data_IF_365110197950
#
_entry.id   IF_365110197950
#
_cell.length_a   1.000
_cell.length_b   1.000
_cell.length_c   1.000
_cell.angle_alpha   90.00
_cell.angle_beta   90.00
_cell.angle_gamma   90.00
#
_symmetry.space_group_name_H-M   'P 1'
#
loop_
_entity.id
_entity.type
_entity.pdbx_description
1 polymer ?
#
# COMPACT_ATOMS: atom_id res chain seq x y z
N UNK A 1 5.39 -19.87 8.85
CA UNK A 1 5.73 -18.80 9.42
C UNK A 1 5.92 -17.97 8.04
N UNK A 2 5.37 -17.64 7.65
CA UNK A 2 5.87 -16.56 6.37
C UNK A 2 6.63 -15.36 6.64
N UNK A 3 8.20 -15.13 6.69
CA UNK A 3 8.53 -14.13 7.11
C UNK A 3 8.26 -13.00 5.91
N UNK A 4 8.03 -11.50 6.72
CA UNK A 4 8.50 -10.43 5.53
C UNK A 4 9.96 -10.30 5.05
N UNK A 5 9.62 -9.83 3.83
CA UNK A 5 10.82 -9.98 3.37
C UNK A 5 11.21 -8.80 2.56
N UNK A 6 11.87 -7.71 2.33
CA UNK A 6 12.23 -6.50 2.14
C UNK A 6 12.70 -6.83 0.71
N UNK A 7 12.31 -6.31 -0.24
CA UNK A 7 12.43 -6.55 -1.89
C UNK A 7 13.63 -5.72 -1.91
N UNK A 8 14.28 -5.77 -2.89
CA UNK A 8 14.79 -5.24 -3.57
C UNK A 8 13.96 -4.35 -4.85
N UNK A 9 14.10 -2.94 -5.10
CA UNK A 9 12.69 -2.37 -5.80
C UNK A 9 12.61 -3.28 -7.52
N UNK A 10 13.44 -3.30 -8.00
CA UNK A 10 13.81 -4.23 -9.52
C UNK A 10 12.86 -5.52 -9.20
N UNK A 11 12.91 -6.20 -8.27
CA UNK A 11 12.09 -7.19 -7.84
C UNK A 11 10.88 -7.00 -7.31
N UNK A 12 10.78 -6.08 -7.12
CA UNK A 12 9.57 -5.81 -5.92
C UNK A 12 8.53 -4.96 -7.54
N UNK A 13 8.99 -4.47 -8.05
CA UNK A 13 8.65 -4.03 -9.28
C UNK A 13 7.86 -4.83 -10.09
N UNK A 14 8.30 -5.95 -10.55
CA UNK A 14 8.47 -7.01 -11.36
C UNK A 14 7.71 -8.23 -11.15
N UNK A 15 7.12 -8.41 -9.29
CA UNK A 15 6.61 -9.20 -8.55
C UNK A 15 4.75 -8.48 -8.65
N UNK A 16 5.09 -7.32 -8.09
CA UNK A 16 3.90 -6.14 -8.65
C UNK A 16 3.26 -5.94 -9.98
N UNK A 17 3.94 -5.48 -10.81
CA UNK A 17 3.35 -5.32 -12.32
C UNK A 17 2.75 -7.05 -12.76
N UNK A 18 3.41 -8.30 -11.93
CA UNK A 18 2.35 -9.61 -11.81
C UNK A 18 1.43 -9.74 -11.49
N UNK A 19 1.02 -8.55 -10.31
CA UNK A 19 -0.19 -9.14 -9.46
C UNK A 19 -1.49 -8.49 -10.32
N UNK A 20 -1.20 -7.34 -11.40
CA UNK A 20 -2.70 -6.95 -11.89
C UNK A 20 -3.40 -5.92 -10.74
N UNK A 21 -3.11 -5.76 -9.58
CA UNK A 21 -3.03 -4.51 -9.10
C UNK A 21 -3.11 -3.25 -9.39
N UNK A 22 -4.23 -2.37 -9.20
CA UNK A 22 -4.38 -0.60 -9.55
C UNK A 22 -3.81 -0.32 -8.36
N UNK A 23 -3.67 1.35 -8.15
CA UNK A 23 -3.71 1.82 -7.35
C UNK A 23 -2.65 1.33 -6.23
N UNK A 24 -1.72 0.95 -6.25
CA UNK A 24 -0.89 0.64 -5.40
C UNK A 24 0.03 1.15 -4.93
N UNK A 25 -0.01 2.18 -3.75
CA UNK A 25 0.71 3.40 -3.44
C UNK A 25 0.62 4.81 -4.42
N UNK A 26 -0.57 4.66 -5.14
CA UNK A 26 -0.91 5.65 -5.61
C UNK A 26 -1.06 5.67 -7.34
N UNK A 27 0.00 3.99 -7.56
CA UNK A 27 0.74 3.89 -8.91
C UNK A 27 -0.21 2.74 -9.88
N UNK A 28 -0.20 2.90 -11.14
CA UNK A 28 -0.99 2.00 -11.71
C UNK A 28 0.14 0.81 -12.39
N UNK A 29 0.40 -0.33 -11.65
CA UNK A 29 1.60 -1.40 -12.67
C UNK A 29 1.13 -2.20 -13.64
N UNK A 30 -0.09 -1.92 -14.09
CA UNK A 30 -1.38 -2.28 -15.09
C UNK A 30 -0.74 -1.23 -16.39
N UNK A 31 -0.64 -0.02 -16.43
CA UNK A 31 -0.07 0.51 -17.34
C UNK A 31 0.89 0.92 -17.57
N UNK A 32 1.60 1.25 -16.44
CA UNK A 32 3.12 1.51 -15.92
C UNK A 32 4.09 0.36 -17.15
N UNK A 33 5.24 0.83 -17.74
CA UNK A 33 6.19 0.15 -17.56
C UNK A 33 7.08 -0.56 -16.61
N UNK A 34 7.81 -1.25 -16.35
CA UNK A 34 8.91 -1.60 -15.59
C UNK A 34 9.85 -0.17 -14.93
N UNK A 35 9.85 0.51 -15.23
CA UNK A 35 10.98 1.54 -15.61
C UNK A 35 10.84 2.64 -15.11
N UNK A 36 9.21 3.15 -15.64
CA UNK A 36 8.08 4.23 -14.93
C UNK A 36 7.65 3.69 -13.88
N UNK A 37 7.24 2.68 -13.43
CA UNK A 37 6.80 2.35 -12.51
C UNK A 37 8.07 2.23 -11.15
N UNK A 38 8.82 1.71 -11.50
CA UNK A 38 10.05 1.63 -10.87
C UNK A 38 10.82 3.71 -10.16
N UNK A 39 10.70 3.91 -11.39
CA UNK A 39 10.77 5.57 -11.17
C UNK A 39 9.49 6.11 -10.52
N UNK A 40 8.64 6.23 -10.36
CA UNK A 40 7.63 6.46 -9.36
C UNK A 40 7.66 6.39 -8.25
N UNK A 41 7.86 4.66 -7.86
CA UNK A 41 8.10 3.84 -6.57
C UNK A 41 9.37 4.71 -5.76
N UNK A 42 10.98 5.16 -7.08
CA UNK A 42 11.44 5.86 -5.82
C UNK A 42 11.42 7.07 -5.58
N UNK A 43 10.95 7.95 -6.46
CA UNK A 43 10.33 9.13 -6.39
C UNK A 43 9.41 9.93 -4.87
N UNK A 44 8.85 8.44 -4.26
CA UNK A 44 8.21 8.80 -3.50
C UNK A 44 8.69 7.68 -2.12
N UNK A 45 9.99 7.77 -2.25
CA UNK A 45 10.75 7.05 -1.20
C UNK A 45 9.69 5.22 -0.75
N UNK A 46 9.22 4.90 -2.03
CA UNK A 46 8.30 3.60 -1.47
C UNK A 46 9.39 2.77 -1.49
N UNK A 47 8.94 1.72 -0.08
CA UNK A 47 9.89 0.54 0.13
C UNK A 47 8.44 -0.61 0.14
N UNK A 48 9.11 -1.60 -1.13
CA UNK A 48 8.40 -2.69 -1.65
C UNK A 48 8.91 -4.20 -0.37
N UNK A 49 7.99 -5.08 -0.23
CA UNK A 49 8.04 -6.36 0.74
C UNK A 49 7.15 -7.61 0.03
N UNK A 50 7.88 -8.53 0.28
CA UNK A 50 7.35 -10.06 0.25
C UNK A 50 6.52 -10.62 1.18
N UNK A 51 5.52 -11.36 0.77
CA UNK A 51 5.21 -12.20 2.07
C UNK A 51 4.01 -13.13 1.13
N UNK A 52 4.66 -14.16 1.10
CA UNK A 52 4.23 -15.20 0.06
C UNK A 52 4.16 -14.45 -1.20
N UNK A 53 2.80 -14.49 -2.30
CA UNK A 53 2.57 -14.59 -3.25
C UNK A 53 2.03 -12.81 -3.10
N UNK A 54 2.00 -12.13 -1.91
CA UNK A 54 1.52 -10.57 -1.84
C UNK A 54 2.96 -9.50 -1.73
N UNK A 55 2.75 -9.22 -2.50
CA UNK A 55 3.68 -7.61 -2.19
C UNK A 55 2.61 -6.65 -1.05
N UNK A 56 4.05 -6.06 -0.22
CA UNK A 56 3.50 -5.43 0.48
C UNK A 56 4.26 -3.48 0.43
N UNK A 57 3.54 -2.66 0.87
CA UNK A 57 4.56 -1.40 0.44
C UNK A 57 4.10 -0.75 1.41
N UNK A 58 4.91 0.92 1.67
CA UNK A 58 4.75 1.47 1.91
C UNK A 58 5.20 2.91 1.44
N UNK A 59 4.91 3.96 1.44
CA UNK A 59 5.82 5.47 1.76
C UNK A 59 5.65 6.19 2.88
N UNK A 60 6.58 7.22 3.10
CA UNK A 60 6.78 8.20 4.08
C UNK A 60 5.47 8.93 3.49
N UNK A 61 4.85 9.77 4.37
CA UNK A 61 3.99 11.04 4.22
C UNK A 61 5.20 12.09 4.76
N UNK A 62 5.81 12.98 3.46
CA UNK A 62 7.12 14.03 3.61
C UNK A 62 6.14 14.83 4.43
N UNK A 63 5.10 15.11 4.55
CA UNK A 63 4.56 16.38 5.51
C UNK A 63 4.20 15.95 6.96
N UNK A 64 4.17 14.85 6.86
CA UNK A 64 3.74 13.98 8.57
C UNK A 64 4.70 12.58 8.77
N UNK A 65 6.04 13.16 9.57
CA UNK A 65 6.58 12.33 9.74
C UNK A 65 6.80 10.75 10.48
N UNK A 66 5.40 10.61 11.27
CA UNK A 66 4.84 9.59 11.68
C UNK A 66 4.00 8.88 11.00
N UNK A 67 3.51 9.35 9.42
CA UNK A 67 2.44 8.75 8.78
C UNK A 67 3.23 7.81 7.60
N UNK A 68 2.37 6.78 7.37
CA UNK A 68 3.22 6.20 6.26
C UNK A 68 1.90 5.66 5.42
N UNK A 69 2.06 6.24 3.94
CA UNK A 69 0.88 5.55 2.98
C UNK A 69 1.19 3.87 3.14
N UNK A 70 0.43 3.23 3.16
CA UNK A 70 0.43 1.65 2.62
C UNK A 70 -0.07 0.91 1.68
N UNK A 71 0.19 -0.45 1.08
CA UNK A 71 -0.91 -0.94 0.20
C UNK A 71 -0.33 -2.60 0.74
N UNK A 72 -1.28 -3.12 -0.37
CA UNK A 72 -1.08 -4.80 -0.28
C UNK A 72 -1.96 -5.07 -1.14
N UNK A 73 -1.14 -6.49 -1.77
CA UNK A 73 -2.23 -7.13 -3.09
C UNK A 73 -2.77 -8.39 -2.43
N UNK A 74 -2.81 -8.79 -1.38
CA UNK A 74 -3.34 -9.68 -0.78
C UNK A 74 -4.84 -9.48 0.42
N UNK A 75 -6.18 -9.96 -0.02
CA UNK A 75 -7.53 -9.57 0.40
C UNK A 75 -6.90 -9.84 2.04
N UNK A 76 -6.08 -10.59 2.41
CA UNK A 76 -6.23 -11.24 3.52
C UNK A 76 -5.69 -9.83 4.36
N UNK A 77 -6.42 -9.82 5.88
CA UNK A 77 -6.39 -8.35 7.02
C UNK A 77 -5.56 -8.64 7.64
N UNK A 78 -4.96 -10.09 8.37
CA UNK A 78 -3.96 -10.02 8.86
C UNK A 78 -2.51 -9.77 8.65
N UNK A 79 -2.42 -9.77 7.19
CA UNK A 79 -1.06 -9.60 6.43
C UNK A 79 -1.14 -8.17 6.09
N UNK A 80 -1.87 -7.25 5.98
CA UNK A 80 -1.70 -5.43 6.32
C UNK A 80 -2.14 -5.31 8.29
N UNK A 81 -2.40 -6.20 8.82
CA UNK A 81 -2.42 -5.51 10.34
C UNK A 81 -0.92 -6.31 10.41
N UNK A 82 -0.28 -7.39 10.36
CA UNK A 82 0.80 -7.62 11.05
C UNK A 82 2.04 -6.98 10.18
N UNK A 83 2.08 -6.45 8.99
CA UNK A 83 3.11 -5.81 8.25
C UNK A 83 2.62 -4.14 9.07
N UNK A 84 1.60 -3.55 9.00
CA UNK A 84 1.67 -2.09 10.31
C UNK A 84 2.57 -2.32 11.60
N UNK A 85 1.96 -3.37 11.99
CA UNK A 85 2.77 -3.61 13.48
C UNK A 85 4.16 -3.71 13.05
N UNK A 86 4.53 -4.45 12.01
CA UNK A 86 6.09 -4.66 12.23
C UNK A 86 6.66 -2.65 11.65
N UNK A 87 5.73 -1.93 10.71
CA UNK A 87 6.21 -0.76 10.70
C UNK A 87 6.24 0.08 11.60
N UNK A 88 5.49 -0.08 12.88
CA UNK A 88 5.41 0.41 14.49
C UNK A 88 6.45 0.52 15.05
N UNK A 89 6.64 -1.06 15.20
CA UNK A 89 7.77 -1.44 15.67
C UNK A 89 9.28 -1.28 15.64
N UNK A 90 9.20 -1.24 14.22
CA UNK A 90 10.80 -1.33 13.21
C UNK A 90 10.95 0.21 12.55
N UNK A 91 9.93 1.13 12.17
CA UNK A 91 10.28 2.28 12.04
C UNK A 91 9.47 3.20 12.60
N UNK A 92 8.78 2.84 13.44
CA UNK A 92 8.21 3.80 14.27
C UNK A 92 7.04 5.02 13.80
N UNK A 93 6.85 4.87 12.81
CA UNK A 93 5.24 4.83 11.94
C UNK A 93 4.35 4.63 12.85
N UNK A 94 3.03 5.78 13.24
CA UNK A 94 2.19 6.04 14.01
C UNK A 94 0.82 5.88 13.44
N UNK A 95 0.64 6.33 12.61
CA UNK A 95 -0.71 6.26 11.67
C UNK A 95 -0.69 5.94 10.53
N UNK A 96 -1.12 5.39 9.68
CA UNK A 96 -1.32 4.75 8.38
C UNK A 96 -2.51 5.27 7.88
N UNK A 97 -2.04 4.98 6.01
CA UNK A 97 -3.26 5.91 5.17
C UNK A 97 -3.44 4.73 4.22
N UNK A 98 -4.36 4.37 4.02
CA UNK A 98 -4.44 3.14 2.74
C UNK A 98 -5.31 4.11 1.88
N UNK A 99 -5.08 4.43 0.61
CA UNK A 99 -5.89 4.87 -0.51
C UNK A 99 -6.21 3.66 -1.88
N UNK A 100 -6.90 3.37 -1.66
CA UNK A 100 -7.55 1.81 -2.32
C UNK A 100 -6.95 0.39 -1.92
N UNK A 101 -6.73 -0.41 -2.96
CA UNK A 101 -6.15 -1.57 -2.42
C UNK A 101 -7.68 -3.08 -1.83
N UNK A 102 -7.91 -3.89 -1.87
CA UNK A 102 -8.62 -4.98 -1.59
C UNK A 102 -9.45 -4.67 -0.28
N UNK A 103 -10.52 -4.60 -0.33
CA UNK A 103 -11.97 -3.96 0.58
C UNK A 103 -11.20 -4.79 1.73
N UNK A 104 -11.29 -6.29 1.72
CA UNK A 104 -11.23 -6.92 2.55
C UNK A 104 -10.35 -6.87 3.53
N UNK A 105 -9.21 -6.31 3.19
CA UNK A 105 -7.29 -6.09 4.02
C UNK A 105 -7.82 -5.22 4.88
N UNK A 106 -8.35 -4.32 4.21
CA UNK A 106 -8.52 -3.06 4.97
C UNK A 106 -9.45 -3.19 6.84
N UNK A 107 -9.97 -4.37 6.99
CA UNK A 107 -10.52 -4.56 8.30
C UNK A 107 -9.66 -4.40 9.21
N UNK A 108 -10.25 -3.20 9.99
CA UNK A 108 -9.75 -2.28 11.23
C UNK A 108 -8.44 -1.04 10.96
N UNK A 109 -9.12 -0.83 9.77
CA UNK A 109 -9.08 0.86 9.18
C UNK A 109 -10.24 1.47 9.15
N UNK A 110 -10.11 2.70 9.22
CA UNK A 110 -11.61 3.42 9.15
C UNK A 110 -11.52 3.74 7.77
N UNK A 111 -12.66 3.94 8.16
CA UNK A 111 -13.14 4.88 6.33
C UNK A 111 -12.97 6.57 7.05
N UNK A 112 -11.72 7.42 6.47
CA UNK A 112 -11.65 8.57 6.80
C UNK A 112 -12.42 9.35 5.37
N UNK A 113 -12.68 8.94 4.20
CA UNK A 113 -13.04 9.71 3.01
C UNK A 113 -13.65 8.78 1.81
N UNK A 114 -13.52 9.85 0.84
CA UNK A 114 -13.53 9.20 -0.87
C UNK A 114 -12.71 10.26 -1.86
N UNK A 115 -11.92 10.30 -2.20
CA UNK A 115 -11.46 11.26 -3.48
C UNK A 115 -12.25 10.75 -4.52
N UNK A 116 -12.17 12.25 -4.91
CA UNK A 116 -13.44 11.96 -6.21
C UNK A 116 -12.48 12.07 -7.64
N UNK A 117 -13.27 11.31 -8.29
CA UNK A 117 -12.05 10.95 -9.94
C UNK A 117 -10.41 11.23 -9.45
N UNK A 118 -10.07 10.70 -8.85
CA UNK A 118 -8.69 10.27 -8.38
C UNK A 118 -7.52 9.53 -9.15
N UNK A 119 -8.72 8.50 -9.49
CA UNK A 119 -7.86 7.45 -10.11
C UNK A 119 -8.07 7.17 -11.83
N UNK A 120 -7.35 7.22 -13.02
CA UNK A 120 -7.96 6.76 -14.01
C UNK A 120 -7.55 6.00 -14.39
N UNK A 121 -8.26 5.05 -14.90
CA UNK A 121 -8.31 3.49 -15.63
C UNK A 121 -9.74 3.05 -16.67
N UNK A 122 -9.46 2.47 -17.45
CA UNK A 122 -10.37 1.62 -18.22
C UNK A 122 -10.96 3.05 -19.19
N UNK A 123 -9.76 4.23 -19.01
CA UNK A 123 -10.49 5.36 -20.32
C UNK A 123 -10.87 6.44 -19.68
N UNK A 124 -11.83 6.29 -17.97
CA UNK A 124 -12.35 6.95 -16.77
C UNK A 124 -11.76 7.18 -15.90
N UNK A 125 -12.13 8.37 -15.33
CA UNK A 125 -11.90 8.69 -13.99
C UNK A 125 -12.50 8.00 -12.94
N UNK A 126 -12.26 7.44 -11.52
CA UNK A 126 -13.05 6.39 -10.90
C UNK A 126 -12.36 7.32 -9.29
N UNK A 127 -13.86 6.97 -8.45
CA UNK A 127 -13.44 7.84 -6.93
C UNK A 127 -12.49 6.54 -6.27
N UNK A 128 -11.93 6.81 -4.89
CA UNK A 128 -11.23 6.02 -4.67
C UNK A 128 -11.11 6.07 -2.86
N UNK A 129 -11.43 5.26 -2.22
CA UNK A 129 -11.33 5.20 -0.87
C UNK A 129 -10.60 5.62 0.03
N UNK A 130 -10.50 6.20 0.96
CA UNK A 130 -9.40 6.80 1.83
C UNK A 130 -9.74 5.91 3.18
N UNK A 131 -8.58 4.90 3.34
CA UNK A 131 -8.68 4.45 4.73
C UNK A 131 -7.74 4.85 5.72
N UNK A 132 -7.91 5.10 7.39
CA UNK A 132 -6.75 5.38 8.02
C UNK A 132 -6.84 4.40 9.39
N UNK A 133 -5.56 4.03 9.78
CA UNK A 133 -5.69 3.35 11.20
C UNK A 133 -4.30 4.30 12.04
N UNK A 134 -4.73 3.93 13.58
CA UNK A 134 -3.63 4.96 14.07
C UNK A 134 -3.52 3.55 15.14
N UNK A 135 -4.13 2.63 14.68
CA UNK A 135 -3.28 1.67 16.24
C UNK A 135 -4.39 1.46 17.90
N UNK A 136 -4.93 2.81 17.43
CA UNK A 136 -6.22 2.72 18.75
C UNK A 136 -7.55 2.20 18.60
N UNK A 137 -7.90 1.81 17.32
CA UNK A 137 -8.91 1.41 17.37
C UNK A 137 -9.47 -0.17 17.74
N UNK A 138 -10.06 -0.38 18.81
CA UNK A 138 -9.81 -1.52 19.02
C UNK A 138 -11.00 -2.22 18.39
N UNK A 139 -10.97 -3.76 18.04
CA UNK A 139 -11.96 -4.57 17.22
C UNK A 139 -13.32 -4.30 17.35
N UNK A 140 -14.29 -4.16 16.74
CA UNK A 140 -15.75 -4.16 17.33
C UNK A 140 -16.13 -5.31 16.86
#
# INVERSE_FOLDING_TARGET
MTDVTQLKLDDGVRRLAATGVRGFLGVDPVTQNDALLAKVLSAREAHLFGWGDAVLGYAPNLDNPRQAEVATTSPDPSILAAFTEFLRCHRRYTSFVCVGGPPEALRGFRHAGRLRAHHFGGGRYHDVDVHVSTGREAPS
#
